data_IF_956892798594
#
_entry.id   IF_956892798594
#
_cell.length_a   1.000
_cell.length_b   1.000
_cell.length_c   1.000
_cell.angle_alpha   90.00
_cell.angle_beta   90.00
_cell.angle_gamma   90.00
#
_symmetry.space_group_name_H-M   'P 1'
#
loop_
_entity.id
_entity.type
_entity.pdbx_description
1 polymer ?
#
# COMPACT_ATOMS: atom_id res chain seq x y z
N UNK A 1 9.31 -8.97 1.01
CA UNK A 1 8.13 -8.98 0.13
C UNK A 1 7.24 -7.72 0.64
N UNK A 2 5.95 -7.70 -0.06
CA UNK A 2 5.16 -6.55 0.79
C UNK A 2 4.40 -6.65 2.09
N UNK A 3 5.18 -6.10 3.22
CA UNK A 3 3.94 -6.53 4.50
C UNK A 3 2.86 -5.58 4.72
N UNK A 4 2.13 -5.92 4.48
CA UNK A 4 0.82 -4.96 4.48
C UNK A 4 0.21 -4.72 6.05
N UNK A 5 0.78 -6.00 6.97
CA UNK A 5 0.44 -6.03 8.42
C UNK A 5 1.08 -5.21 8.46
N UNK A 6 2.66 -4.83 8.73
CA UNK A 6 3.51 -4.66 9.06
C UNK A 6 3.24 -2.30 8.70
N UNK A 7 3.02 -2.53 7.37
CA UNK A 7 2.27 -1.12 6.61
C UNK A 7 1.72 -0.72 7.50
N UNK A 8 0.47 -1.52 7.88
CA UNK A 8 -1.21 -1.29 8.66
C UNK A 8 -0.52 -0.68 10.38
N UNK A 9 0.14 -1.60 10.66
CA UNK A 9 0.54 -0.98 12.39
C UNK A 9 1.48 0.54 12.19
N UNK A 10 2.16 0.59 11.19
CA UNK A 10 3.02 2.11 10.77
C UNK A 10 2.05 2.94 11.27
N UNK A 11 0.90 2.95 10.03
CA UNK A 11 -0.54 3.86 9.91
C UNK A 11 -1.45 3.92 10.97
N UNK A 12 -1.07 3.22 11.96
CA UNK A 12 -2.21 3.24 13.23
C UNK A 12 -1.45 4.70 14.34
N UNK A 13 -0.13 4.45 14.65
CA UNK A 13 0.16 5.36 15.30
C UNK A 13 0.43 6.58 14.27
N UNK A 14 0.49 6.84 13.56
CA UNK A 14 0.79 8.35 12.36
C UNK A 14 -0.79 8.97 12.34
N UNK A 15 -1.84 8.23 11.99
CA UNK A 15 -2.90 8.52 12.11
C UNK A 15 -4.13 8.60 13.22
N UNK A 16 -3.37 7.51 14.68
CA UNK A 16 -4.06 7.79 15.50
C UNK A 16 -5.29 8.90 15.95
N UNK A 17 -5.00 10.29 15.64
CA UNK A 17 -6.00 11.32 15.32
C UNK A 17 -6.45 11.88 14.16
N UNK A 18 -6.39 10.84 13.16
CA UNK A 18 -7.84 10.68 12.17
C UNK A 18 -8.27 9.12 12.13
N UNK A 19 -8.95 8.80 12.38
CA UNK A 19 -9.80 7.40 12.17
C UNK A 19 -10.22 7.48 10.95
N UNK A 20 -10.50 8.66 10.35
CA UNK A 20 -10.95 8.11 9.09
C UNK A 20 -9.77 8.07 7.72
N UNK A 21 -8.79 8.83 7.63
CA UNK A 21 -7.31 8.30 7.41
C UNK A 21 -7.15 6.81 7.77
N UNK A 22 -6.62 6.86 8.78
CA UNK A 22 -6.43 5.60 9.25
C UNK A 22 -7.50 4.11 8.77
N UNK A 23 -8.71 4.28 8.57
CA UNK A 23 -9.53 3.36 8.05
C UNK A 23 -9.16 3.97 5.98
N UNK A 24 -9.27 4.44 5.67
CA UNK A 24 -8.56 4.85 4.20
C UNK A 24 -6.67 4.08 3.93
N UNK A 25 -6.26 4.29 5.18
CA UNK A 25 -5.19 4.10 4.62
C UNK A 25 -5.02 2.49 4.93
N UNK A 26 -5.71 1.56 5.82
CA UNK A 26 -5.56 0.27 5.88
C UNK A 26 -6.36 -0.69 4.85
N UNK A 27 -7.16 0.38 4.31
CA UNK A 27 -8.30 -0.63 3.16
C UNK A 27 -7.11 -0.33 2.02
N UNK A 28 -6.26 0.98 1.59
CA UNK A 28 -5.58 1.42 0.45
C UNK A 28 -4.12 0.19 0.65
N UNK A 29 -3.36 -0.20 2.03
CA UNK A 29 -2.41 -1.15 2.09
C UNK A 29 -3.14 -2.64 2.23
N UNK A 30 -4.27 -2.42 2.56
CA UNK A 30 -4.44 -4.48 2.41
C UNK A 30 -4.75 -4.91 1.12
N UNK A 31 -5.75 -3.84 0.06
CA UNK A 31 -5.63 -4.21 -1.59
C UNK A 31 -4.36 -4.28 -2.34
N UNK A 32 -3.08 -3.78 -1.97
CA UNK A 32 -2.10 -4.20 -2.09
C UNK A 32 -1.61 -5.01 -2.14
N UNK A 33 -1.64 -6.00 -0.99
CA UNK A 33 -1.26 -7.66 -0.89
C UNK A 33 -0.73 -8.11 -1.96
N UNK A 34 -1.44 -8.64 -2.95
CA UNK A 34 -1.52 -9.27 -4.38
C UNK A 34 -0.32 -8.87 -4.63
N UNK A 35 0.40 -8.12 -4.70
CA UNK A 35 1.48 -7.52 -5.59
C UNK A 35 2.56 -8.46 -5.40
N UNK A 36 2.95 -9.40 -3.93
CA UNK A 36 3.53 -10.48 -3.72
C UNK A 36 3.14 -11.87 -4.70
N UNK A 37 2.75 -11.65 -5.19
CA UNK A 37 1.62 -13.20 -6.05
C UNK A 37 2.21 -12.74 -7.37
N UNK A 38 2.49 -11.64 -7.63
CA UNK A 38 2.78 -11.21 -8.94
C UNK A 38 4.19 -11.76 -9.68
N UNK A 39 4.46 -12.41 -11.26
CA UNK A 39 5.30 -12.87 -10.95
C UNK A 39 6.63 -11.43 -11.76
N UNK A 40 7.87 -11.82 -11.19
CA UNK A 40 8.55 -10.59 -11.06
C UNK A 40 9.94 -11.07 -11.78
N UNK A 41 11.16 -10.58 -12.78
CA UNK A 41 12.41 -11.20 -13.45
C UNK A 41 12.95 -10.48 -12.37
N UNK A 42 12.89 -9.47 -11.51
CA UNK A 42 14.32 -9.10 -10.93
C UNK A 42 14.57 -10.15 -9.38
N UNK A 43 13.98 -11.09 -9.18
CA UNK A 43 13.56 -12.14 -8.25
C UNK A 43 13.58 -11.12 -6.57
N UNK A 44 14.62 -11.68 -6.27
CA UNK A 44 14.18 -11.01 -4.70
C UNK A 44 14.88 -9.71 -4.67
N UNK A 45 15.64 -9.03 -5.79
CA UNK A 45 15.83 -7.36 -5.83
C UNK A 45 14.55 -6.58 -5.40
N UNK A 46 13.47 -7.15 -5.75
CA UNK A 46 12.52 -6.43 -5.03
C UNK A 46 11.81 -4.84 -5.84
N UNK A 47 12.90 -4.56 -7.16
CA UNK A 47 12.31 -3.25 -7.45
C UNK A 47 11.17 -3.56 -8.60
N UNK A 48 10.85 -4.81 -9.15
CA UNK A 48 9.59 -5.00 -9.76
C UNK A 48 8.67 -5.05 -9.27
N UNK A 49 8.64 -5.42 -8.24
CA UNK A 49 7.56 -5.17 -6.44
C UNK A 49 7.40 -3.76 -6.38
N UNK A 50 8.50 -3.34 -6.37
CA UNK A 50 7.97 -1.68 -6.12
C UNK A 50 7.44 -0.81 -6.97
N UNK A 51 7.39 -0.94 -8.09
CA UNK A 51 6.87 -0.59 -9.31
C UNK A 51 5.10 -1.17 -9.19
N UNK A 52 4.55 -2.22 -8.86
CA UNK A 52 3.94 -3.24 -8.86
C UNK A 52 3.06 -2.54 -7.75
N UNK A 53 3.59 -2.78 -6.18
CA UNK A 53 3.06 -1.72 -5.31
C UNK A 53 2.79 -0.24 -5.36
N UNK A 54 3.79 0.19 -6.03
CA UNK A 54 3.38 1.92 -6.53
C UNK A 54 2.49 1.93 -7.45
N UNK A 55 2.11 1.40 -7.97
CA UNK A 55 1.36 1.44 -9.14
C UNK A 55 -0.49 0.87 -8.21
N UNK A 56 -0.48 -0.08 -7.79
CA UNK A 56 -1.23 -0.31 -6.93
C UNK A 56 -1.60 0.34 -5.68
N UNK A 57 -0.34 1.42 -5.44
CA UNK A 57 -1.20 2.35 -3.85
C UNK A 57 -1.90 3.16 -4.93
N UNK A 58 -1.26 4.45 -6.46
CA UNK A 58 -2.01 5.14 -7.00
C UNK A 58 -3.43 4.34 -7.93
N UNK A 59 -3.49 3.47 -8.24
CA UNK A 59 -4.79 3.26 -8.70
C UNK A 59 -5.70 3.27 -7.55
N UNK A 60 -5.23 2.60 -6.68
CA UNK A 60 -6.29 2.04 -5.29
C UNK A 60 -6.85 3.70 -4.67
N UNK A 61 -5.47 4.20 -4.29
CA UNK A 61 -6.19 5.79 -3.56
C UNK A 61 -7.15 6.59 -4.80
N UNK A 62 -6.66 6.30 -6.32
CA UNK A 62 -8.22 7.21 -6.98
C UNK A 62 -9.38 6.72 -7.03
N UNK A 63 -9.33 5.63 -6.82
CA UNK A 63 -10.56 4.72 -6.61
C UNK A 63 -11.19 4.26 -5.34
N UNK A 64 -10.66 4.91 -4.37
CA UNK A 64 -11.10 5.48 -3.08
C UNK A 64 -11.04 7.20 -2.75
N UNK A 65 -11.02 7.78 -3.32
CA UNK A 65 -10.91 8.87 -3.41
C UNK A 65 -9.95 9.74 -2.67
N UNK A 66 -8.83 8.65 -2.07
CA UNK A 66 -7.61 9.34 -1.48
C UNK A 66 -6.93 10.56 -2.32
N UNK A 67 -6.59 11.55 -1.55
CA UNK A 67 -5.79 12.45 -2.48
C UNK A 67 -3.81 11.83 -1.86
N UNK A 68 -3.25 11.92 -2.73
CA UNK A 68 -1.68 11.39 -2.86
C UNK A 68 -1.00 12.71 -2.19
N UNK A 69 -0.13 12.69 -1.84
CA UNK A 69 0.88 14.21 -1.77
C UNK A 69 1.24 13.88 -2.78
N UNK A 70 1.85 15.35 -3.56
CA UNK A 70 2.31 15.35 -4.83
C UNK A 70 3.99 15.60 -4.39
#
# INVERSE_FOLDING_TARGET
>A
MYDAAASIAMTEKDFADDPKKLENSKKLLESCKNVNDEPVKDGEKGCERSVLLHKCIVDTAAQLGIKLPN
#
